data_IF_182979812068
#
_entry.id   IF_182979812068
#
_cell.length_a   1.000
_cell.length_b   1.000
_cell.length_c   1.000
_cell.angle_alpha   90.00
_cell.angle_beta   90.00
_cell.angle_gamma   90.00
#
_symmetry.space_group_name_H-M   'P 1'
#
loop_
_entity.id
_entity.type
_entity.pdbx_description
1 polymer ?
#
# COMPACT_ATOMS: atom_id res chain seq x y z
N UNK A 1 -4.52 12.75 3.97
CA UNK A 1 -3.68 11.41 4.12
C UNK A 1 -4.41 10.39 4.09
N UNK A 2 -5.13 10.77 5.09
CA UNK A 2 -6.01 9.52 6.25
C UNK A 2 -6.98 9.02 4.59
N UNK A 3 -8.16 10.13 4.27
CA UNK A 3 -9.14 8.95 2.91
C UNK A 3 -8.40 8.48 1.95
N UNK A 4 -7.05 9.26 1.45
CA UNK A 4 -6.13 8.31 0.76
C UNK A 4 -5.84 6.90 1.11
N UNK A 5 -5.65 6.28 2.22
CA UNK A 5 -5.12 5.54 2.79
C UNK A 5 -6.20 4.46 3.06
N UNK A 6 -7.85 4.92 2.77
CA UNK A 6 -8.92 4.08 3.02
C UNK A 6 -9.41 4.04 1.76
N UNK A 7 -9.14 4.40 0.61
CA UNK A 7 -9.39 4.37 -0.77
C UNK A 7 -8.70 3.13 -0.79
N UNK A 8 -6.94 3.54 -0.69
CA UNK A 8 -6.19 2.36 -1.11
C UNK A 8 -6.41 1.01 -0.24
N UNK A 9 -6.89 0.93 1.06
CA UNK A 9 -7.02 -0.32 1.55
C UNK A 9 -8.44 -1.09 0.85
N UNK A 10 -9.31 -0.20 0.72
CA UNK A 10 -10.33 -0.67 -0.14
C UNK A 10 -10.74 -1.10 -1.19
N UNK A 11 -9.70 -0.11 -2.38
CA UNK A 11 -8.96 -0.72 -3.66
C UNK A 11 -8.17 -2.05 -3.50
N UNK A 12 -7.63 -2.10 -2.79
CA UNK A 12 -6.28 -3.28 -2.74
C UNK A 12 -7.74 -5.03 -2.50
N UNK A 13 -8.42 -4.58 -1.92
CA UNK A 13 -9.39 -5.75 -1.69
C UNK A 13 -9.94 -6.37 -2.73
N UNK A 14 -9.98 -5.46 -3.98
CA UNK A 14 -10.63 -6.27 -5.12
C UNK A 14 -9.52 -5.93 -6.19
N UNK A 15 -8.70 -5.13 -6.21
CA UNK A 15 -6.97 -4.94 -6.98
C UNK A 15 -5.97 -5.14 -6.04
N UNK A 16 -5.46 -6.09 -5.74
CA UNK A 16 -4.14 -6.13 -5.03
C UNK A 16 -2.62 -6.06 -5.59
N UNK A 17 -2.90 -6.00 -6.83
CA UNK A 17 -1.82 -5.85 -7.49
C UNK A 17 -1.97 -4.79 -9.05
N UNK A 18 -2.79 -3.86 -8.79
CA UNK A 18 -3.28 -2.69 -10.12
C UNK A 18 -3.94 -1.81 -9.14
N UNK A 19 -4.25 -0.76 -10.01
CA UNK A 19 -4.97 0.82 -9.33
C UNK A 19 -3.88 1.66 -8.94
N UNK A 20 -4.78 2.61 -8.12
CA UNK A 20 -4.40 3.84 -8.19
C UNK A 20 -3.07 3.78 -6.99
N UNK A 21 -2.39 4.91 -6.99
CA UNK A 21 -1.08 5.14 -6.03
C UNK A 21 -0.07 4.52 -6.53
N UNK A 22 0.29 4.20 -7.96
CA UNK A 22 1.60 3.98 -8.50
C UNK A 22 2.12 2.72 -8.07
N UNK A 23 0.98 1.39 -8.49
CA UNK A 23 1.43 0.01 -7.61
C UNK A 23 2.86 -0.65 -8.38
N UNK A 24 3.73 -0.64 -7.41
CA UNK A 24 5.04 -1.07 -7.47
C UNK A 24 4.98 -2.32 -6.69
N UNK A 25 5.89 -3.50 -7.94
CA UNK A 25 6.37 -5.08 -7.23
C UNK A 25 7.72 -4.78 -6.64
N UNK A 26 7.71 -4.97 -5.14
CA UNK A 26 9.33 -5.13 -4.58
C UNK A 26 9.56 -6.36 -5.26
N UNK A 27 10.84 -6.19 -6.23
CA UNK A 27 11.72 -7.21 -6.68
C UNK A 27 12.33 -7.82 -5.42
N UNK A 28 13.33 -7.20 -4.62
CA UNK A 28 13.89 -7.82 -3.66
C UNK A 28 13.27 -9.05 -2.78
N UNK A 29 11.91 -8.91 -2.69
CA UNK A 29 11.64 -9.56 -2.20
C UNK A 29 11.16 -10.87 -2.90
N UNK A 30 12.05 -11.46 -3.43
CA UNK A 30 11.54 -12.35 -4.36
C UNK A 30 10.59 -13.86 -3.93
N UNK A 31 11.04 -13.96 -2.64
CA UNK A 31 9.97 -15.45 -1.97
C UNK A 31 8.61 -14.92 -1.35
N UNK A 32 8.54 -13.79 -1.35
CA UNK A 32 7.06 -12.96 -0.82
C UNK A 32 6.23 -11.89 -1.81
N UNK A 33 5.12 -12.09 -2.18
CA UNK A 33 4.33 -11.15 -2.98
C UNK A 33 4.05 -9.59 -2.36
N UNK A 34 5.30 -8.76 -2.31
CA UNK A 34 5.42 -7.40 -1.92
C UNK A 34 5.30 -6.38 -2.52
N UNK A 35 4.10 -5.26 -2.82
CA UNK A 35 3.56 -4.35 -3.47
C UNK A 35 3.80 -2.81 -2.26
N UNK A 36 4.08 -1.98 -3.30
CA UNK A 36 4.30 -0.76 -2.50
C UNK A 36 2.83 0.22 -3.44
N UNK A 37 2.41 1.10 -2.56
CA UNK A 37 1.49 2.61 -3.21
C UNK A 37 1.93 3.61 -2.83
N UNK A 38 2.11 4.64 -3.61
CA UNK A 38 2.32 6.61 -3.27
C UNK A 38 1.11 6.83 -2.56
N UNK A 39 1.27 7.18 -1.82
CA UNK A 39 0.50 7.90 -0.68
C UNK A 39 0.55 8.90 -0.93
N UNK A 40 1.85 9.52 -0.85
CA UNK A 40 2.49 10.91 -1.52
C UNK A 40 3.64 10.85 -1.92
N UNK A 41 4.89 12.15 -1.87
CA UNK A 41 5.97 11.82 -2.68
C UNK A 41 6.58 11.31 -1.61
N UNK A 42 6.57 11.33 -0.21
CA UNK A 42 7.49 10.71 1.13
C UNK A 42 6.80 9.23 1.49
N UNK A 43 5.45 9.17 1.42
CA UNK A 43 5.19 7.95 2.02
C UNK A 43 4.70 7.02 1.39
N UNK A 44 4.64 5.62 1.31
CA UNK A 44 4.20 4.59 0.75
C UNK A 44 3.58 3.69 1.68
N UNK A 45 2.61 2.86 1.30
CA UNK A 45 1.57 1.99 1.75
C UNK A 45 2.40 0.62 1.31
N UNK A 46 2.89 -0.25 2.12
CA UNK A 46 3.11 -1.40 1.71
C UNK A 46 2.32 -2.75 1.54
N UNK A 47 2.49 -3.69 1.14
CA UNK A 47 1.41 -4.70 1.61
C UNK A 47 1.94 -6.51 0.95
N UNK A 48 1.93 -7.37 0.88
CA UNK A 48 1.76 -8.49 1.38
C UNK A 48 0.62 -9.07 0.59
N UNK A 49 0.88 -9.99 -0.66
CA UNK A 49 -0.48 -10.79 -1.08
C UNK A 49 -0.08 -12.38 -0.77
N UNK A 50 -0.29 -12.87 0.12
CA UNK A 50 -0.28 -14.43 0.60
C UNK A 50 -1.41 -15.17 0.52
N UNK A 51 -1.31 -16.45 -0.66
CA UNK A 51 -2.68 -17.61 -0.70
C UNK A 51 -4.13 -16.53 -0.04
N UNK A 52 -4.06 -15.91 -1.36
CA UNK A 52 -5.40 -15.20 -1.19
C UNK A 52 -5.89 -13.79 -0.22
N UNK A 53 -4.82 -14.01 0.89
CA UNK A 53 -4.78 -13.20 2.07
C UNK A 53 -3.74 -11.91 1.31
N UNK A 54 -4.74 -10.52 1.86
CA UNK A 54 -3.48 -9.66 1.55
C UNK A 54 -3.25 -9.14 2.98
N UNK A 55 -2.37 -8.72 3.49
CA UNK A 55 -1.26 -8.44 4.62
C UNK A 55 -1.23 -6.78 4.39
N UNK A 56 -1.56 -6.11 4.81
CA UNK A 56 -1.07 -4.27 4.71
C UNK A 56 -0.04 -4.18 6.04
N UNK A 57 0.67 -3.47 5.67
CA UNK A 57 1.91 -3.09 6.57
C UNK A 57 1.89 -1.36 6.26
N UNK A 58 1.87 -0.99 6.86
CA UNK A 58 2.19 1.03 6.93
C UNK A 58 3.22 1.26 7.43
N UNK A 59 4.65 1.52 6.48
CA UNK A 59 5.83 1.53 6.90
C UNK A 59 6.47 2.99 7.53
N UNK A 60 4.90 3.91 7.16
CA UNK A 60 5.33 5.39 7.57
C UNK A 60 4.10 5.79 7.33
N UNK A 61 3.76 6.66 8.35
CA UNK A 61 2.42 7.83 7.75
C UNK A 61 2.66 9.31 9.06
N UNK A 62 3.48 10.06 8.57
CA UNK A 62 3.56 11.06 9.58
C UNK A 62 2.52 12.34 9.29
N UNK A 63 1.88 12.34 10.50
CA UNK A 63 0.69 12.85 10.74
C UNK A 63 1.44 14.94 11.07
N UNK A 64 1.53 15.83 10.48
CA UNK A 64 1.00 16.95 10.94
C UNK A 64 -0.92 17.56 10.88
N UNK A 65 -1.39 16.81 12.31
CA UNK A 65 -2.72 16.87 12.75
C UNK A 65 -2.66 18.57 12.77
N UNK A 66 -2.72 18.98 11.38
CA UNK A 66 -3.31 20.73 11.92
C UNK A 66 -5.10 20.86 11.67
N UNK A 67 -5.28 21.14 13.07
CA UNK A 67 -6.53 21.57 12.78
C UNK A 67 -7.52 21.93 12.10
#
# INVERSE_FOLDING_TARGET
MLKKIQHFLEEITIHPRTGTGQVERLKHYSECEIYSRRIDKEHRLVYEIRDDKVIVILISAYGHYEN
#
